data_IF_711799562769
#
_entry.id   IF_711799562769
#
_cell.length_a   1.000
_cell.length_b   1.000
_cell.length_c   1.000
_cell.angle_alpha   90.00
_cell.angle_beta   90.00
_cell.angle_gamma   90.00
#
_symmetry.space_group_name_H-M   'P 1'
#
loop_
_entity.id
_entity.type
_entity.pdbx_description
1 polymer ?
#
# COMPACT_ATOMS: atom_id res chain seq x y z
N UNK A 1 -5.89 -8.55 -11.67
CA UNK A 1 -4.04 -8.77 -10.38
C UNK A 1 -3.65 -7.44 -11.46
N UNK A 2 -4.23 -6.41 -10.46
CA UNK A 2 -2.99 -4.65 -9.94
C UNK A 2 -1.83 -4.61 -10.21
N UNK A 3 -1.53 -3.50 -10.70
CA UNK A 3 -0.14 -3.55 -11.40
C UNK A 3 0.71 -2.41 -10.46
N UNK A 4 0.45 -2.32 -9.38
CA UNK A 4 0.62 -1.39 -8.01
C UNK A 4 1.59 -1.60 -7.36
N UNK A 5 3.09 -0.73 -7.16
CA UNK A 5 3.82 -1.44 -6.16
C UNK A 5 3.33 -1.68 -4.60
N UNK A 6 3.64 -2.94 -3.71
CA UNK A 6 3.64 -3.11 -2.62
C UNK A 6 4.51 -3.34 -1.83
N UNK A 7 4.90 -2.60 -0.75
CA UNK A 7 5.87 -2.60 0.01
C UNK A 7 5.61 -3.94 0.97
N UNK A 8 6.13 -5.11 1.39
CA UNK A 8 5.85 -5.50 2.48
C UNK A 8 6.48 -6.12 3.47
N UNK A 9 6.59 -5.32 4.98
CA UNK A 9 7.82 -5.51 6.12
C UNK A 9 6.93 -5.89 7.58
N UNK A 10 7.89 -6.69 7.74
CA UNK A 10 7.86 -6.95 9.13
C UNK A 10 7.27 -5.80 10.24
N UNK A 11 6.45 -5.91 11.09
CA UNK A 11 6.17 -4.54 12.36
C UNK A 11 6.34 -5.39 13.52
N UNK A 12 7.01 -5.00 14.18
CA UNK A 12 7.37 -4.92 15.80
C UNK A 12 5.96 -4.89 17.02
N UNK A 13 4.85 -3.73 16.10
CA UNK A 13 4.05 -2.68 16.76
C UNK A 13 2.77 -3.58 16.93
N UNK A 14 2.89 -4.21 15.44
CA UNK A 14 1.71 -5.04 15.31
C UNK A 14 1.93 -6.83 15.27
N UNK A 15 3.14 -7.46 15.64
CA UNK A 15 3.64 -8.66 15.61
C UNK A 15 3.28 -9.06 14.24
N UNK A 16 2.95 -8.82 13.26
CA UNK A 16 2.58 -9.01 12.22
C UNK A 16 3.08 -8.38 10.38
N UNK A 17 2.96 -8.88 9.62
CA UNK A 17 3.34 -7.88 8.38
C UNK A 17 2.14 -7.12 7.82
N UNK A 18 3.21 -5.98 7.67
CA UNK A 18 2.12 -4.79 6.88
C UNK A 18 2.57 -5.02 5.39
N UNK A 19 1.63 -4.66 4.37
CA UNK A 19 1.82 -4.33 3.55
C UNK A 19 0.94 -2.93 3.05
N UNK A 20 2.21 -2.45 2.43
CA UNK A 20 1.14 -0.80 1.65
C UNK A 20 1.23 -0.76 0.56
N UNK A 21 0.31 -0.25 -0.05
CA UNK A 21 0.40 0.63 -1.29
C UNK A 21 0.70 2.08 -1.34
N UNK A 22 2.07 2.41 -2.31
CA UNK A 22 2.54 3.45 -1.30
C UNK A 22 1.95 4.42 -3.07
N UNK A 23 1.11 4.12 -3.75
CA UNK A 23 0.85 5.22 -5.33
C UNK A 23 -0.61 4.84 -4.68
N UNK A 24 -1.36 4.40 -3.77
CA UNK A 24 -2.65 5.05 -3.30
C UNK A 24 -2.96 5.37 -2.07
N UNK A 25 -3.41 6.16 -2.05
CA UNK A 25 -2.98 7.24 -0.57
C UNK A 25 -3.88 6.21 0.45
N UNK A 26 -3.49 5.71 1.78
CA UNK A 26 -3.77 5.24 2.59
C UNK A 26 -4.30 3.82 2.68
N UNK A 27 -4.16 3.15 1.46
CA UNK A 27 -3.89 1.78 0.91
C UNK A 27 -2.99 0.88 1.88
N UNK A 28 -3.44 0.22 3.22
CA UNK A 28 -2.69 -0.47 3.91
C UNK A 28 -3.05 -1.54 4.25
N UNK A 29 -2.51 -2.94 4.55
CA UNK A 29 -3.00 -3.76 4.89
C UNK A 29 -2.05 -4.94 5.93
N UNK A 30 -2.96 -5.59 6.59
CA UNK A 30 -1.91 -6.19 7.73
C UNK A 30 -2.21 -7.82 7.76
N UNK A 31 -1.24 -8.54 8.04
CA UNK A 31 -1.53 -10.06 7.82
C UNK A 31 -0.11 -10.88 8.76
N UNK A 32 -0.60 -11.91 9.53
CA UNK A 32 0.32 -12.51 10.34
C UNK A 32 1.28 -13.44 9.58
N UNK A 33 1.61 -13.53 8.03
CA UNK A 33 2.51 -14.30 7.47
C UNK A 33 2.32 -12.54 6.22
N UNK A 34 3.53 -12.90 5.37
CA UNK A 34 3.74 -12.22 4.18
C UNK A 34 2.46 -12.34 3.04
N UNK A 35 2.19 -13.43 2.91
CA UNK A 35 1.28 -13.92 2.26
C UNK A 35 -0.25 -13.31 2.37
N UNK A 36 -0.43 -13.66 3.71
CA UNK A 36 -1.63 -12.81 4.48
C UNK A 36 -1.77 -11.53 3.90
N UNK A 37 -0.87 -10.52 4.63
CA UNK A 37 -0.42 -9.42 4.38
C UNK A 37 -0.92 -9.05 2.84
N UNK A 38 -0.29 -9.78 1.90
CA UNK A 38 -0.41 -9.35 0.43
C UNK A 38 -1.76 -9.70 -0.11
N UNK A 39 -2.38 -10.84 0.76
CA UNK A 39 -4.38 -10.85 -0.10
C UNK A 39 -4.99 -10.04 0.65
N UNK A 40 -4.95 -9.30 1.64
CA UNK A 40 -5.76 -8.45 2.04
C UNK A 40 -5.00 -6.99 1.17
N UNK A 41 -4.16 -6.98 1.28
CA UNK A 41 -3.53 -5.84 0.39
C UNK A 41 -4.30 -5.83 -1.28
N UNK A 42 -4.70 -7.17 -1.85
CA UNK A 42 -5.39 -6.97 -3.01
C UNK A 42 -6.55 -6.86 -2.68
N UNK A 43 -7.44 -7.09 -1.28
CA UNK A 43 -9.18 -6.86 -1.37
C UNK A 43 -8.84 -5.22 -1.26
N UNK A 44 -7.80 -4.73 -0.70
CA UNK A 44 -7.41 -3.29 -0.29
C UNK A 44 -7.95 -2.45 -1.29
N UNK A 45 -6.50 -2.78 -2.76
CA UNK A 45 -6.40 -1.99 -3.69
C UNK A 45 -7.73 -2.11 -4.14
N UNK A 46 -8.74 -3.35 -4.37
CA UNK A 46 -10.20 -3.46 -5.20
C UNK A 46 -10.97 -2.61 -4.32
N UNK A 47 -11.26 -2.55 -2.88
CA UNK A 47 -12.41 -1.36 -2.61
C UNK A 47 -11.86 0.05 -2.60
N UNK A 48 -10.18 0.62 -3.24
CA UNK A 48 -10.09 1.95 -3.12
C UNK A 48 -10.23 2.79 -4.43
N UNK A 49 -10.23 1.53 -5.25
CA UNK A 49 -10.30 1.74 -6.66
C UNK A 49 -12.20 1.66 -7.14
N UNK A 50 -13.08 1.12 -6.28
CA UNK A 50 -14.27 0.56 -6.73
C UNK A 50 -14.46 2.10 -5.51
N UNK A 51 -14.30 2.84 -4.53
CA UNK A 51 -14.45 4.10 -4.08
C UNK A 51 -14.15 4.88 -4.69
N UNK A 52 -12.60 4.85 -4.99
CA UNK A 52 -12.64 6.37 -6.21
C UNK A 52 -13.49 6.53 -7.27
N UNK A 53 -13.83 5.21 -7.82
CA UNK A 53 -14.59 5.45 -8.95
C UNK A 53 -16.09 6.04 -8.83
N UNK A 54 -16.65 5.54 -7.69
CA UNK A 54 -17.51 6.60 -6.87
C UNK A 54 -18.05 7.92 -7.02
N UNK A 55 -16.38 8.08 -6.09
CA UNK A 55 -16.18 9.42 -5.96
C UNK A 55 -16.00 10.14 -6.95
N UNK A 56 -15.74 9.18 -8.14
CA UNK A 56 -15.08 10.46 -9.52
C UNK A 56 -13.96 10.85 -8.91
N UNK A 57 -12.95 10.34 -8.16
CA UNK A 57 -11.40 10.72 -7.52
C UNK A 57 -10.61 10.36 -8.84
N UNK A 58 -9.83 10.94 -9.42
CA UNK A 58 -8.54 10.13 -10.06
C UNK A 58 -7.74 9.25 -9.17
N UNK A 59 -7.92 8.18 -10.13
CA UNK A 59 -6.72 6.96 -9.84
C UNK A 59 -5.62 7.25 -10.70
N UNK A 60 -4.77 6.75 -9.72
CA UNK A 60 -3.43 7.23 -10.14
C UNK A 60 -2.98 5.87 -10.80
N UNK A 61 -1.80 5.64 -11.84
CA UNK A 61 -1.26 5.28 -12.61
C UNK A 61 -0.52 4.13 -12.04
N UNK A 62 -0.77 3.05 -12.06
CA UNK A 62 0.46 2.10 -11.50
C UNK A 62 2.18 2.31 -12.07
N UNK A 63 3.51 2.51 -11.06
CA UNK A 63 4.18 2.65 -11.93
C UNK A 63 5.13 1.80 -11.13
N UNK A 64 4.91 0.91 -10.86
CA UNK A 64 5.31 -0.60 -10.49
C UNK A 64 6.83 -0.36 -10.54
N UNK A 65 7.78 -0.68 -11.15
CA UNK A 65 9.06 -0.90 -10.80
C UNK A 65 9.94 0.71 -10.95
N UNK A 66 9.44 1.28 -11.45
CA UNK A 66 9.82 3.21 -11.79
C UNK A 66 10.20 3.99 -10.56
N UNK A 67 8.83 3.39 -9.57
CA UNK A 67 9.08 3.89 -8.17
C UNK A 67 9.62 3.62 -7.51
N UNK A 68 9.98 2.00 -7.42
CA UNK A 68 11.04 1.53 -6.57
C UNK A 68 12.66 2.18 -7.16
N UNK A 69 12.82 2.49 -8.71
CA UNK A 69 13.80 2.94 -9.16
C UNK A 69 14.05 5.02 -8.42
N UNK A 70 13.34 5.29 -8.31
CA UNK A 70 13.04 6.85 -7.71
C UNK A 70 12.90 6.51 -6.28
N UNK A 71 12.59 5.51 -5.30
CA UNK A 71 13.01 5.29 -3.98
C UNK A 71 14.77 5.15 -3.85
N UNK A 72 15.56 3.86 -4.40
CA UNK A 72 16.70 4.25 -4.44
C UNK A 72 17.60 4.83 -5.04
N UNK A 73 17.17 5.74 -5.63
CA UNK A 73 18.05 6.95 -6.51
C UNK A 73 17.97 7.77 -5.28
N UNK A 74 17.62 8.00 -3.82
CA UNK A 74 16.99 8.68 -2.94
C UNK A 74 16.04 10.17 -3.07
N UNK A 75 15.88 10.51 -4.26
CA UNK A 75 14.54 11.01 -4.56
C UNK A 75 13.45 11.19 -4.23
N UNK A 76 12.76 10.47 -3.69
CA UNK A 76 11.91 10.06 -2.89
C UNK A 76 11.89 9.80 -1.75
N UNK A 77 11.30 11.06 -0.78
CA UNK A 77 11.54 10.51 0.93
C UNK A 77 10.37 9.98 1.13
N UNK A 78 10.17 8.85 1.27
CA UNK A 78 8.82 8.36 1.81
C UNK A 78 8.88 8.91 3.73
N UNK A 79 7.79 9.57 3.32
CA UNK A 79 7.32 9.87 4.68
C UNK A 79 7.13 9.04 5.38
N UNK A 80 8.17 8.67 7.23
CA UNK A 80 7.85 7.30 7.48
C UNK A 80 6.13 7.74 8.12
N UNK A 81 5.43 6.18 7.69
CA UNK A 81 3.96 6.77 8.29
C UNK A 81 3.87 6.54 9.95
N UNK A 82 3.88 8.04 10.49
CA UNK A 82 3.32 8.18 11.72
C UNK A 82 2.22 7.79 11.48
N UNK A 83 1.66 6.16 12.98
CA UNK A 83 0.48 5.37 12.93
C UNK A 83 -0.75 6.13 12.52
N UNK A 84 -1.05 6.09 11.33
CA UNK A 84 -2.07 6.21 10.95
C UNK A 84 -3.13 4.57 11.82
N UNK A 85 -3.62 4.83 12.63
CA UNK A 85 -4.76 4.17 13.52
C UNK A 85 -5.96 3.46 12.40
N UNK A 86 -5.57 2.57 11.98
CA UNK A 86 -6.54 1.54 11.09
C UNK A 86 -7.63 1.52 11.59
N UNK A 87 -8.76 2.49 10.99
CA UNK A 87 -10.16 2.35 11.38
C UNK A 87 -10.32 0.91 10.95
N UNK A 88 -11.07 0.19 11.28
CA UNK A 88 -11.62 -0.82 10.70
C UNK A 88 -13.05 -0.55 10.52
#
# INVERSE_FOLDING_TARGET
MYKYAIEIFYSEEDEGYIAVVPELAGCSSFGETEAGALREAMTAISLWLQTAKNESREIPRPKGRELLRAIVDEKIVLRPTHSQKIVA
#
